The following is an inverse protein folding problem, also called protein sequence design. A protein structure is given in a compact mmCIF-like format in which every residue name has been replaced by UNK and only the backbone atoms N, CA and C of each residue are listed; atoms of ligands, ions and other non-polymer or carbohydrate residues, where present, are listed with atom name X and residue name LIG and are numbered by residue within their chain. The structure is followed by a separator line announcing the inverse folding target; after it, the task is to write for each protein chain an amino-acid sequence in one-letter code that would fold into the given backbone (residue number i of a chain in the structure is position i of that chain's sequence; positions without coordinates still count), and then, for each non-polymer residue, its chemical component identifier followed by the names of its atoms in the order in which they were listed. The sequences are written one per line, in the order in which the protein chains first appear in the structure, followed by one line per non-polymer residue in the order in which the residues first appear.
data_IF_199421101062
#
_entry.id   IF_199421101062
#
_cell.length_a   1.000
_cell.length_b   1.000
_cell.length_c   1.000
_cell.angle_alpha   90.00
_cell.angle_beta   90.00
_cell.angle_gamma   90.00
#
_symmetry.space_group_name_H-M   'P 1'
#
loop_
_entity.id
_entity.type
_entity.pdbx_description
1 polymer ?
#
# COMPACT_ATOMS: atom_id res chain seq x y z
N UNK A 1 -26.24 -20.17 27.30
CA UNK A 1 -26.66 -19.39 26.07
C UNK A 1 -26.40 -17.52 26.60
N UNK A 2 -25.98 -17.23 27.99
CA UNK A 2 -26.19 -15.78 28.27
C UNK A 2 -24.70 -15.62 27.43
N UNK A 3 -23.83 -16.23 27.82
CA UNK A 3 -22.27 -16.09 27.81
C UNK A 3 -21.95 -15.39 25.63
N UNK A 4 -22.37 -16.27 25.39
CA UNK A 4 -22.34 -15.80 23.59
C UNK A 4 -23.03 -14.73 23.22
N UNK A 5 -24.83 -14.20 24.16
CA UNK A 5 -24.92 -13.03 23.63
C UNK A 5 -24.28 -11.88 23.78
N UNK A 6 -23.95 -12.04 24.99
CA UNK A 6 -22.76 -10.44 25.60
C UNK A 6 -21.53 -10.09 24.42
N UNK A 7 -20.59 -11.57 24.20
CA UNK A 7 -19.45 -11.29 23.43
C UNK A 7 -20.06 -10.58 21.70
N UNK A 8 -21.18 -11.32 21.51
CA UNK A 8 -21.88 -10.51 20.60
C UNK A 8 -21.96 -9.33 20.02
N UNK A 9 -22.30 -9.07 21.30
CA UNK A 9 -23.03 -7.31 21.69
C UNK A 9 -21.86 -6.77 21.80
N UNK A 10 -20.62 -6.68 22.46
CA UNK A 10 -19.61 -6.17 22.39
C UNK A 10 -18.56 -5.97 21.41
N UNK A 11 -18.31 -7.19 20.73
CA UNK A 11 -18.28 -7.03 19.02
C UNK A 11 -18.92 -6.30 18.17
N UNK A 12 -20.07 -5.97 17.97
CA UNK A 12 -20.74 -5.29 17.27
C UNK A 12 -20.83 -3.75 17.77
N UNK A 13 -20.62 -3.71 19.19
CA UNK A 13 -20.83 -2.35 19.65
C UNK A 13 -19.27 -2.06 19.36
N UNK A 14 -18.26 -2.87 19.55
CA UNK A 14 -16.51 -2.51 19.44
C UNK A 14 -16.86 -1.85 17.53
N UNK A 15 -16.58 -2.75 16.47
CA UNK A 15 -17.12 -2.47 15.00
C UNK A 15 -18.08 -0.76 15.07
N UNK A 16 -18.77 -0.70 15.42
CA UNK A 16 -18.87 0.25 15.26
C UNK A 16 -18.46 1.92 16.06
N UNK A 17 -17.78 1.77 16.50
CA UNK A 17 -17.06 2.53 17.27
C UNK A 17 -15.82 2.64 16.55
N UNK A 18 -15.04 1.78 16.31
CA UNK A 18 -14.03 1.40 15.12
C UNK A 18 -14.59 2.76 13.60
N UNK A 19 -15.44 2.25 13.44
CA UNK A 19 -15.78 2.69 12.07
C UNK A 19 -16.47 4.49 12.67
N UNK A 20 -16.84 4.79 13.24
CA UNK A 20 -16.67 5.77 13.80
C UNK A 20 -15.57 7.13 13.92
N UNK A 21 -14.50 6.07 14.96
CA UNK A 21 -13.41 6.77 14.73
C UNK A 21 -12.96 7.08 13.52
N UNK A 22 -12.47 6.01 12.95
CA UNK A 22 -11.78 6.10 11.14
C UNK A 22 -12.45 6.64 10.65
N UNK A 23 -13.74 7.05 10.71
CA UNK A 23 -14.82 8.39 9.96
C UNK A 23 -14.07 9.21 10.08
N UNK A 24 -14.02 9.80 11.08
CA UNK A 24 -13.49 11.69 12.17
C UNK A 24 -12.25 11.54 12.01
N UNK A 25 -11.48 10.36 11.67
CA UNK A 25 -10.11 10.10 11.16
C UNK A 25 -10.01 10.47 10.19
N UNK A 26 -9.92 10.11 9.43
CA UNK A 26 -10.25 10.37 7.64
C UNK A 26 -10.70 11.79 7.56
N UNK A 27 -11.52 12.31 8.42
CA UNK A 27 -12.46 13.92 7.81
C UNK A 27 -11.16 14.78 8.65
N UNK A 28 -10.31 14.72 9.71
CA UNK A 28 -9.92 15.43 10.22
C UNK A 28 -8.55 15.83 9.82
N UNK A 29 -7.81 14.21 9.19
CA UNK A 29 -6.42 14.19 8.58
C UNK A 29 -6.84 15.00 6.65
N UNK A 30 -8.01 14.75 6.13
CA UNK A 30 -8.37 15.20 4.78
C UNK A 30 -8.16 17.14 5.40
N UNK A 31 -8.67 17.79 6.28
CA UNK A 31 -9.04 18.59 6.35
C UNK A 31 -7.40 19.52 7.10
N UNK A 32 -6.64 18.86 7.72
CA UNK A 32 -5.47 19.28 7.50
C UNK A 32 -4.42 19.61 6.38
N UNK A 33 -4.33 17.91 5.54
CA UNK A 33 -4.09 18.28 4.46
C UNK A 33 -4.37 19.17 3.53
N UNK A 34 -6.15 19.87 3.44
CA UNK A 34 -6.05 21.03 2.91
C UNK A 34 -5.78 22.23 3.29
N UNK A 35 -5.55 22.55 4.56
CA UNK A 35 -4.78 23.65 5.24
C UNK A 35 -3.21 23.55 4.95
N UNK A 36 -2.62 22.48 5.43
CA UNK A 36 -1.40 22.67 5.11
C UNK A 36 -0.91 22.86 3.49
N UNK A 37 -1.58 22.09 2.41
CA UNK A 37 -1.24 22.49 1.46
C UNK A 37 -1.78 24.07 1.09
N UNK A 38 -3.09 24.94 1.59
CA UNK A 38 -3.08 26.33 1.27
C UNK A 38 -1.57 26.64 1.89
N UNK A 39 -1.35 26.61 2.56
CA UNK A 39 -0.41 27.35 4.19
C UNK A 39 0.70 27.31 3.11
N UNK A 40 1.15 25.79 2.53
CA UNK A 40 2.09 25.65 1.49
C UNK A 40 2.40 26.58 0.18
N UNK A 41 1.11 26.89 -0.52
CA UNK A 41 1.10 27.70 -1.23
C UNK A 41 1.57 29.04 -1.03
N UNK A 42 0.39 29.75 0.47
CA UNK A 42 1.01 30.71 0.93
C UNK A 42 2.65 30.67 0.94
N UNK A 43 2.93 30.00 1.42
CA UNK A 43 4.62 30.28 1.68
C UNK A 43 5.13 30.41 0.38
N UNK A 44 5.00 29.70 -0.33
CA UNK A 44 5.91 29.78 -1.65
C UNK A 44 5.46 30.91 -2.32
N UNK A 45 4.31 31.30 -2.16
CA UNK A 45 3.57 32.52 -3.15
C UNK A 45 4.57 34.14 -2.31
N UNK A 46 4.35 33.76 -1.20
CA UNK A 46 4.89 34.91 -0.43
C UNK A 46 6.73 35.21 -0.21
N UNK A 47 7.37 33.96 -0.66
CA UNK A 47 8.76 33.94 -0.50
C UNK A 47 9.33 34.33 -2.37
N UNK A 48 8.13 34.04 -3.05
CA UNK A 48 8.40 34.82 -4.35
C UNK A 48 8.42 36.07 -4.52
N UNK A 49 7.36 36.42 -4.19
CA UNK A 49 6.82 38.12 -4.11
C UNK A 49 8.07 38.98 -3.26
N UNK A 50 8.75 38.45 -1.98
CA UNK A 50 9.31 39.02 -1.02
C UNK A 50 11.00 38.55 -1.95
N UNK A 51 11.18 37.95 -2.76
CA UNK A 51 12.38 38.26 -3.23
C UNK A 51 12.66 38.56 -4.26
N UNK A 52 13.83 39.88 -3.87
CA UNK A 52 14.13 40.81 -4.63
C UNK A 52 14.91 40.78 -5.97
N UNK A 53 15.52 39.30 -6.20
CA UNK A 53 15.47 38.97 -7.49
C UNK A 53 15.15 37.06 -8.15
N UNK A 54 14.02 36.92 -7.16
CA UNK A 54 13.10 36.03 -8.09
C UNK A 54 14.33 34.25 -7.61
N UNK A 55 15.08 34.72 -6.77
CA UNK A 55 16.27 33.79 -5.96
C UNK A 55 16.08 33.57 -4.58
N UNK A 56 15.39 32.41 -4.92
CA UNK A 56 15.17 32.01 -2.96
C UNK A 56 16.29 31.16 -2.31
N UNK A 57 16.70 31.81 -1.30
CA UNK A 57 18.07 31.11 -0.31
C UNK A 57 17.85 30.12 -0.24
N UNK A 58 18.76 29.19 0.39
CA UNK A 58 18.97 27.54 0.31
C UNK A 58 18.45 27.31 1.43
N UNK A 59 18.35 27.66 2.73
CA UNK A 59 17.30 27.76 3.72
C UNK A 59 16.07 27.52 3.64
N UNK A 60 15.84 28.93 2.78
CA UNK A 60 14.10 28.81 2.55
C UNK A 60 13.62 27.78 1.76
N UNK A 61 14.24 27.46 1.11
CA UNK A 61 13.95 25.98 -0.13
C UNK A 61 13.75 25.10 1.05
N UNK A 62 14.76 24.73 1.44
CA UNK A 62 14.72 23.72 2.67
C UNK A 62 13.56 23.85 3.83
N UNK A 63 13.17 24.82 4.05
CA UNK A 63 12.02 24.63 4.83
C UNK A 63 10.91 24.61 4.03
N UNK A 64 10.86 25.20 3.03
CA UNK A 64 9.01 24.53 2.22
C UNK A 64 9.27 23.43 1.88
N UNK A 65 10.67 22.49 1.52
CA UNK A 65 10.26 21.16 1.41
C UNK A 65 9.95 20.75 2.58
N UNK A 66 10.57 20.92 3.62
CA UNK A 66 9.89 19.62 4.85
C UNK A 66 8.46 20.09 4.92
N UNK A 67 7.51 21.69 4.84
CA UNK A 67 6.68 21.91 4.56
C UNK A 67 5.72 20.67 3.48
N UNK A 68 6.28 20.53 2.36
CA UNK A 68 6.04 20.12 0.87
C UNK A 68 6.15 18.31 1.71
N UNK A 69 7.04 18.05 2.10
CA UNK A 69 7.27 16.80 3.03
C UNK A 69 6.19 16.62 4.07
N UNK A 70 5.70 17.49 4.74
CA UNK A 70 4.70 17.04 5.82
C UNK A 70 3.66 16.22 5.01
N UNK A 71 2.75 17.55 4.02
CA UNK A 71 1.77 17.24 2.92
C UNK A 71 1.86 15.73 2.64
N UNK A 72 3.06 15.81 1.80
CA UNK A 72 2.85 14.26 1.30
C UNK A 72 3.06 12.98 1.77
N UNK A 73 3.50 12.84 3.69
CA UNK A 73 3.59 12.64 4.74
C UNK A 73 1.57 12.03 5.14
N UNK A 74 1.27 13.04 4.93
CA UNK A 74 -0.03 13.21 5.90
C UNK A 74 -0.95 12.62 4.37
N UNK A 75 -0.69 12.55 3.08
CA UNK A 75 -1.50 12.43 1.90
C UNK A 75 -1.37 10.38 2.19
N UNK A 76 -0.06 10.14 2.69
CA UNK A 76 0.60 8.82 2.67
C UNK A 76 -0.42 7.93 3.84
N UNK A 77 -0.25 9.01 4.87
CA UNK A 77 -1.24 8.07 6.39
C UNK A 77 -2.41 8.21 5.94
N UNK A 78 -2.86 9.10 5.31
CA UNK A 78 -4.65 9.30 4.62
C UNK A 78 -4.95 7.95 4.24
N UNK A 79 -4.01 7.23 2.62
CA UNK A 79 -4.19 6.00 2.27
C UNK A 79 -4.22 4.85 3.14
N UNK A 80 -3.03 4.93 4.01
CA UNK A 80 -3.09 4.08 4.93
C UNK A 80 -4.48 3.94 5.95
N UNK A 81 -4.62 4.91 6.34
CA UNK A 81 -5.97 4.89 6.89
C UNK A 81 -7.37 4.19 6.19
N UNK A 82 -7.30 4.61 4.69
CA UNK A 82 -8.56 4.62 4.09
C UNK A 82 -8.79 2.74 3.44
N UNK A 83 -7.03 2.62 3.40
CA UNK A 83 -6.67 0.95 3.49
C UNK A 83 -7.27 0.11 4.45
N UNK A 84 -7.13 0.52 6.20
CA UNK A 84 -7.82 0.04 7.10
C UNK A 84 -8.78 -0.22 6.86
N UNK A 85 -9.87 1.20 6.70
CA UNK A 85 -11.36 0.81 6.83
C UNK A 85 -11.95 -0.06 5.68
N UNK A 86 -11.28 -0.35 4.29
CA UNK A 86 -11.76 -0.95 3.37
C UNK A 86 -11.67 -2.43 3.85
N UNK A 87 -10.15 -3.32 4.39
CA UNK A 87 -9.63 -4.58 4.57
C UNK A 87 -9.72 -4.66 6.19
N UNK A 88 -10.36 -4.18 7.27
CA UNK A 88 -10.15 -3.89 8.56
C UNK A 88 -9.14 -4.85 9.08
N UNK A 89 -8.01 -5.39 8.16
CA UNK A 89 -6.80 -6.11 8.52
C UNK A 89 -5.24 -5.03 8.48
N UNK A 90 -4.42 -4.90 9.40
CA UNK A 90 -3.49 -4.31 9.13
C UNK A 90 -2.54 -5.26 9.40
N UNK A 91 -1.80 -5.16 8.57
CA UNK A 91 -0.68 -6.35 8.32
C UNK A 91 0.55 -5.78 9.06
N UNK A 92 1.24 -6.09 9.82
CA UNK A 92 2.26 -5.95 10.86
C UNK A 92 2.95 -5.20 9.78
N UNK A 93 3.96 -5.56 8.32
CA UNK A 93 4.34 -4.97 7.01
C UNK A 93 4.20 -3.59 7.23
N UNK A 94 2.94 -2.98 6.98
CA UNK A 94 2.20 -1.64 7.06
C UNK A 94 2.95 -0.77 7.90
N UNK A 95 2.36 -1.28 9.36
CA UNK A 95 3.22 -0.11 10.26
C UNK A 95 4.95 -0.03 10.14
N UNK A 96 5.37 -1.10 10.00
CA UNK A 96 6.91 -1.32 9.63
C UNK A 96 7.36 -0.38 8.82
N UNK A 97 6.50 -0.62 7.48
CA UNK A 97 6.93 0.29 6.34
C UNK A 97 6.99 2.07 7.01
N UNK A 98 5.65 2.54 7.57
CA UNK A 98 5.19 3.39 8.23
C UNK A 98 5.84 3.87 9.05
N UNK A 99 6.90 3.38 10.10
CA UNK A 99 7.66 3.39 11.18
C UNK A 99 9.14 4.13 10.01
N UNK A 100 9.43 3.35 8.94
CA UNK A 100 10.71 3.64 8.53
C UNK A 100 10.77 4.90 7.39
N UNK A 101 9.23 5.15 6.83
CA UNK A 101 9.18 6.67 6.29
C UNK A 101 9.29 7.82 7.17
N UNK A 102 8.77 7.27 8.49
CA UNK A 102 8.74 8.44 9.70
C UNK A 102 9.95 8.49 9.81
N UNK A 103 10.92 7.96 10.52
CA UNK A 103 12.12 8.23 10.54
C UNK A 103 12.92 8.81 9.61
N UNK A 104 12.92 8.12 8.08
CA UNK A 104 13.39 8.78 6.89
C UNK A 104 13.45 10.24 6.88
N UNK A 105 11.88 10.55 7.09
CA UNK A 105 11.90 12.13 7.28
C UNK A 105 12.06 12.53 8.26
N UNK A 106 12.46 12.58 9.25
CA UNK A 106 12.89 12.95 10.69
C UNK A 106 14.57 13.28 10.04
N UNK A 107 14.96 12.21 9.35
CA UNK A 107 16.64 12.64 9.28
C UNK A 107 16.85 13.67 8.29
N UNK A 108 15.88 13.63 7.16
CA UNK A 108 15.90 14.66 5.89
C UNK A 108 15.97 16.36 6.17
N UNK A 109 15.52 16.42 7.45
CA UNK A 109 14.93 16.99 8.26
C UNK A 109 15.53 17.88 9.24
N UNK A 110 16.44 16.56 9.61
CA UNK A 110 17.80 16.92 11.01
C UNK A 110 18.67 17.71 10.32
N UNK A 111 19.55 19.27 10.88
CA UNK A 111 20.25 19.94 10.79
C UNK A 111 21.59 19.07 11.68
N UNK A 112 22.54 18.70 10.81
CA UNK A 112 23.48 17.81 11.34
C UNK A 112 24.48 18.22 12.13
N UNK A 113 24.48 19.44 12.59
CA UNK A 113 25.58 20.82 13.21
C UNK A 113 24.64 20.31 14.73
N UNK A 114 23.57 20.47 14.77
CA UNK A 114 23.17 20.45 15.88
C UNK A 114 23.49 19.06 16.76
N UNK A 115 23.90 17.86 16.15
CA UNK A 115 24.11 17.21 16.82
C UNK A 115 25.14 15.78 16.84
N UNK A 116 25.47 15.62 18.25
CA UNK A 116 27.04 14.77 18.52
C UNK A 116 27.25 13.52 17.14
N UNK A 117 28.06 13.28 17.08
CA UNK A 117 28.51 12.18 16.36
C UNK A 117 27.88 10.63 17.12
N UNK A 118 27.90 10.94 18.36
CA UNK A 118 27.03 9.72 19.21
C UNK A 118 25.78 9.26 18.52
N UNK A 119 25.02 10.73 18.51
CA UNK A 119 23.37 10.93 18.59
C UNK A 119 23.11 9.81 16.66
N UNK A 120 24.24 10.71 16.04
CA UNK A 120 24.11 10.28 14.61
C UNK A 120 23.95 8.70 14.63
N UNK A 121 25.12 8.32 15.06
CA UNK A 121 25.21 6.47 15.31
C UNK A 121 23.96 5.99 15.49
N UNK A 122 23.05 6.96 16.67
CA UNK A 122 22.32 5.87 17.19
C UNK A 122 21.31 5.90 16.39
N UNK A 123 20.92 7.12 15.51
CA UNK A 123 20.02 7.00 14.42
C UNK A 123 20.21 5.91 13.80
N UNK A 124 21.63 5.82 12.96
CA UNK A 124 21.93 4.82 12.29
C UNK A 124 21.64 3.23 12.73
N UNK A 125 21.63 2.63 13.91
CA UNK A 125 21.25 2.22 14.64
C UNK A 125 19.66 1.89 14.68
N UNK A 126 18.88 2.77 15.04
CA UNK A 126 17.61 2.71 15.17
C UNK A 126 17.31 2.38 13.12
N UNK A 127 17.68 2.96 12.40
CA UNK A 127 17.08 2.73 10.89
C UNK A 127 17.74 1.38 10.69
N UNK A 128 18.80 0.97 11.06
CA UNK A 128 19.07 -1.14 10.96
C UNK A 128 18.64 -1.69 11.30
N UNK A 129 17.42 -1.49 12.66
CA UNK A 129 17.24 -2.36 13.39
C UNK A 129 15.48 -2.44 12.95
N UNK A 130 15.41 -1.25 12.63
CA UNK A 130 13.60 -1.19 11.67
C UNK A 130 14.09 -1.87 10.60
N UNK A 131 14.84 -1.58 9.37
CA UNK A 131 15.57 -2.35 8.38
C UNK A 131 15.42 -3.69 8.11
N UNK A 132 15.93 -4.87 9.18
CA UNK A 132 16.04 -5.69 9.49
C UNK A 132 15.15 -6.43 9.90
N UNK A 133 14.39 -5.66 11.04
CA UNK A 133 12.96 -5.97 11.65
C UNK A 133 11.92 -6.25 10.70
N UNK A 134 12.00 -5.45 9.21
CA UNK A 134 10.88 -5.56 8.22
C UNK A 134 11.30 -6.49 7.44
N UNK A 135 12.80 -6.83 7.47
CA UNK A 135 13.28 -8.00 6.46
C UNK A 135 12.64 -9.07 7.11
N UNK A 136 13.13 -9.37 8.08
CA UNK A 136 13.08 -10.65 8.95
C UNK A 136 11.01 -11.15 8.62
N UNK A 137 10.18 -10.17 9.24
CA UNK A 137 8.66 -10.16 8.78
C UNK A 137 8.80 -10.73 7.62
N UNK A 138 9.05 -10.06 6.77
CA UNK A 138 9.06 -10.42 5.20
C UNK A 138 9.54 -11.75 4.60
N UNK A 139 10.42 -12.21 5.44
CA UNK A 139 11.25 -13.75 4.77
C UNK A 139 10.34 -14.77 5.54
N UNK A 140 9.92 -14.18 6.83
CA UNK A 140 8.79 -15.57 7.22
C UNK A 140 7.56 -15.23 7.04
N UNK A 141 7.59 -14.89 6.48
CA UNK A 141 6.24 -15.33 5.07
C UNK A 141 5.25 -13.70 5.27
N UNK A 142 5.39 -12.91 6.13
CA UNK A 142 4.15 -11.39 5.71
C UNK A 142 3.65 -11.74 4.29
N UNK A 143 2.84 -11.76 3.95
CA UNK A 143 2.39 -11.86 2.43
C UNK A 143 1.06 -11.31 2.59
N UNK A 144 0.13 -10.06 2.55
CA UNK A 144 -1.31 -9.61 1.74
C UNK A 144 -1.43 -8.22 1.79
N UNK A 145 0.32 -7.68 1.48
CA UNK A 145 -0.20 -6.32 1.46
C UNK A 145 -0.32 -5.63 -0.22
N UNK A 146 0.48 -6.26 -0.94
CA UNK A 146 0.43 -6.26 -2.49
C UNK A 146 -0.82 -6.61 -3.13
N UNK A 147 -1.81 -5.17 -3.64
CA UNK A 147 -2.65 -5.41 -4.94
C UNK A 147 -1.91 -5.25 -6.25
N UNK A 148 -1.82 -7.13 -6.28
CA UNK A 148 -1.01 -7.28 -8.22
C UNK A 148 -2.70 -7.17 -8.80
N UNK A 149 -2.34 -6.39 -9.89
CA UNK A 149 -2.81 -6.01 -11.00
C UNK A 149 -2.81 -6.68 -12.26
N UNK A 150 -3.62 -7.75 -12.73
CA UNK A 150 -3.51 -8.64 -13.93
C UNK A 150 -4.38 -8.08 -14.90
N UNK A 151 -3.76 -7.93 -15.83
CA UNK A 151 -4.00 -7.37 -17.48
C UNK A 151 -4.82 -9.15 -17.75
N UNK A 152 -6.01 -8.65 -17.86
CA UNK A 152 -6.85 -9.80 -18.85
C UNK A 152 -7.08 -9.39 -20.11
N UNK A 153 -5.99 -9.72 -21.13
CA UNK A 153 -6.17 -9.71 -22.45
C UNK A 153 -7.35 -10.77 -23.12
N UNK A 154 -8.53 -10.23 -23.72
CA UNK A 154 -9.42 -11.04 -24.34
C UNK A 154 -8.69 -11.17 -25.71
N UNK A 155 -8.87 -11.40 -26.38
CA UNK A 155 -8.60 -12.56 -27.73
C UNK A 155 -10.30 -11.76 -28.75
N UNK A 156 -10.51 -10.55 -29.23
CA UNK A 156 -11.82 -10.51 -29.79
C UNK A 156 -11.57 -11.14 -31.67
N UNK A 157 -11.61 -12.00 -31.58
CA UNK A 157 -12.04 -12.51 -33.41
C UNK A 157 -12.85 -11.89 -34.04
N UNK A 158 -12.54 -11.01 -34.75
CA UNK A 158 -13.28 -9.92 -35.67
C UNK A 158 -13.41 -10.96 -37.50
N UNK A 159 -14.41 -11.04 -37.63
CA UNK A 159 -14.92 -11.34 -38.98
C UNK A 159 -15.14 -10.33 -39.68
N UNK A 160 -14.09 -10.18 -40.73
CA UNK A 160 -14.62 -9.17 -41.25
C UNK A 160 -15.13 -9.91 -43.00
N UNK A 161 -15.86 -9.15 -43.16
CA UNK A 161 -17.08 -9.72 -44.21
C UNK A 161 -16.60 -8.72 -45.50
N UNK A 162 -15.33 -9.04 -46.43
CA UNK A 162 -15.14 -8.31 -47.66
C UNK A 162 -16.06 -8.66 -48.32
N UNK A 163 -17.23 -7.79 -49.59
CA UNK A 163 -17.66 -7.82 -50.51
C UNK A 163 -16.78 -7.86 -51.75
N UNK A 164 -16.44 -8.60 -52.89
CA UNK A 164 -15.89 -8.40 -53.95
C UNK A 164 -17.17 -8.26 -54.79
N UNK A 165 -16.42 -7.36 -56.06
CA UNK A 165 -17.77 -6.87 -56.73
C UNK A 165 -18.24 -7.51 -57.61
N UNK A 166 -18.38 -9.11 -57.54
CA UNK A 166 -18.59 -9.47 -58.70
C UNK A 166 -20.13 -10.94 -57.70
N UNK A 167 -20.30 -10.34 -56.32
CA UNK A 167 -21.31 -11.02 -55.41
C UNK A 167 -21.16 -12.52 -54.81
N UNK A 168 -19.86 -12.52 -54.78
CA UNK A 168 -19.25 -14.27 -53.53
C UNK A 168 -18.70 -13.84 -52.54
N UNK A 169 -19.63 -13.77 -51.23
CA UNK A 169 -18.62 -13.53 -50.05
C UNK A 169 -17.43 -15.09 -50.15
N UNK A 170 -16.27 -14.22 -49.98
CA UNK A 170 -15.36 -15.03 -49.05
C UNK A 170 -15.09 -14.05 -47.23
N UNK A 171 -14.98 -15.68 -46.62
CA UNK A 171 -14.59 -15.31 -45.20
C UNK A 171 -13.49 -14.99 -44.80
N UNK A 172 -12.83 -14.19 -44.77
CA UNK A 172 -11.70 -14.20 -43.97
C UNK A 172 -11.22 -13.49 -42.65
N UNK A 173 -11.18 -14.27 -41.48
CA UNK A 173 -10.82 -14.10 -40.06
C UNK A 173 -9.78 -13.00 -39.92
N UNK A 174 -9.72 -11.66 -39.30
CA UNK A 174 -8.69 -11.54 -39.17
C UNK A 174 -8.76 -10.80 -37.51
N UNK A 175 -8.04 -11.94 -36.42
CA UNK A 175 -8.05 -11.35 -35.09
C UNK A 175 -7.81 -10.23 -34.23
N UNK A 176 -8.44 -9.01 -33.70
CA UNK A 176 -8.39 -7.77 -33.18
C UNK A 176 -8.66 -8.00 -32.21
N UNK A 177 -7.54 -7.58 -30.95
CA UNK A 177 -7.30 -7.64 -29.74
C UNK A 177 -7.74 -6.15 -29.31
N UNK A 178 -8.97 -6.05 -28.34
CA UNK A 178 -9.11 -5.00 -27.53
C UNK A 178 -9.47 -5.48 -26.12
N UNK A 179 -8.75 -4.55 -25.55
CA UNK A 179 -8.65 -4.39 -23.81
C UNK A 179 -9.10 -3.74 -23.20
N UNK A 180 -10.29 -4.50 -22.54
CA UNK A 180 -11.29 -3.67 -21.48
C UNK A 180 -10.81 -4.10 -20.09
N UNK A 181 -10.89 -2.77 -19.27
CA UNK A 181 -10.20 -2.98 -17.54
C UNK A 181 -12.02 -3.61 -16.95
N UNK A 182 -12.22 -4.63 -16.56
CA UNK A 182 -13.27 -4.81 -15.16
C UNK A 182 -12.34 -5.23 -13.85
N UNK A 183 -12.91 -4.20 -12.80
CA UNK A 183 -12.51 -4.77 -11.51
C UNK A 183 -13.67 -5.59 -10.99
N UNK A 184 -13.36 -7.00 -10.41
CA UNK A 184 -13.74 -7.43 -9.43
C UNK A 184 -12.92 -8.87 -9.06
N UNK A 185 -13.30 -9.47 -7.52
CA UNK A 185 -12.19 -9.97 -6.79
C UNK A 185 -11.31 -11.54 -7.03
N UNK A 186 -10.57 -11.49 -6.51
CA UNK A 186 -9.56 -13.05 -5.74
C UNK A 186 -9.69 -14.31 -6.88
N UNK A 187 -7.84 -14.62 -7.12
CA UNK A 187 -7.65 -15.49 -7.31
C UNK A 187 -6.60 -16.05 -7.06
N UNK A 188 -6.26 -17.19 -6.15
CA UNK A 188 -5.16 -17.67 -5.21
C UNK A 188 -4.06 -17.78 -5.92
N UNK A 189 -2.86 -17.49 -5.52
CA UNK A 189 -1.55 -18.05 -6.47
C UNK A 189 -1.09 -19.06 -6.34
N UNK A 190 -0.94 -19.40 -8.10
CA UNK A 190 -0.36 -20.12 -8.61
C UNK A 190 1.36 -19.69 -8.46
N UNK A 191 1.90 -21.06 -7.24
CA UNK A 191 3.32 -20.96 -6.78
C UNK A 191 4.43 -21.49 -7.76
N UNK A 192 4.97 -20.65 -8.59
CA UNK A 192 6.02 -20.56 -9.05
C UNK A 192 7.43 -19.78 -8.63
N UNK A 193 7.94 -20.52 -7.32
CA UNK A 193 8.68 -19.83 -7.11
C UNK A 193 9.44 -20.59 -5.64
N UNK A 194 10.57 -21.52 -5.72
CA UNK A 194 10.46 -22.58 -4.48
C UNK A 194 10.87 -21.53 -3.26
N UNK A 195 9.57 -21.93 -2.53
CA UNK A 195 9.50 -21.90 -0.84
C UNK A 195 8.73 -23.25 -0.45
N UNK A 196 9.69 -24.39 0.36
CA UNK A 196 8.76 -25.23 0.36
C UNK A 196 8.91 -24.88 2.04
N UNK A 197 7.96 -24.13 2.52
CA UNK A 197 7.55 -23.98 4.20
C UNK A 197 7.24 -25.37 4.67
N UNK A 198 7.06 -25.42 6.40
CA UNK A 198 7.07 -26.22 6.94
C UNK A 198 5.75 -27.11 6.76
N UNK A 199 5.72 -28.07 5.94
CA UNK A 199 4.55 -29.21 6.01
C UNK A 199 4.67 -30.35 5.31
N UNK A 200 5.84 -30.82 6.54
CA UNK A 200 6.38 -31.84 6.14
C UNK A 200 5.34 -33.04 7.12
N UNK A 201 5.31 -32.33 8.47
CA UNK A 201 4.64 -33.44 9.35
C UNK A 201 3.55 -33.26 9.57
N UNK A 202 1.97 -33.09 8.55
CA UNK A 202 1.05 -32.96 8.71
C UNK A 202 0.44 -34.08 7.37
N UNK A 203 1.03 -34.08 6.29
CA UNK A 203 0.77 -34.42 5.09
C UNK A 203 1.48 -36.14 5.51
N UNK A 204 2.16 -36.37 6.25
CA UNK A 204 2.67 -37.62 6.02
C UNK A 204 2.29 -38.16 7.45
N UNK A 205 1.68 -37.85 8.41
CA UNK A 205 0.41 -38.66 9.28
C UNK A 205 -0.72 -39.12 8.67
N UNK A 206 -1.09 -38.25 7.86
CA UNK A 206 -2.65 -38.93 7.01
C UNK A 206 -2.06 -39.89 5.64
N UNK A 207 -1.04 -39.61 5.42
CA UNK A 207 -0.59 -40.81 4.33
C UNK A 207 -0.54 -42.22 4.78
N UNK A 208 0.31 -42.50 6.18
CA UNK A 208 0.68 -43.49 6.62
C UNK A 208 -0.91 -44.41 7.32
N UNK A 209 -1.98 -43.31 7.27
CA UNK A 209 -3.21 -43.86 8.17
C UNK A 209 -3.79 -44.14 6.90
N UNK A 210 -3.74 -44.00 5.82
CA UNK A 210 -4.65 -44.51 4.53
C UNK A 210 -3.84 -45.78 4.16
N UNK A 211 -2.69 -45.89 4.34
CA UNK A 211 -2.20 -46.86 3.71
C UNK A 211 -2.81 -48.05 4.64
N UNK A 212 -2.46 -47.86 5.75
CA UNK A 212 -2.41 -49.25 6.81
C UNK A 212 -4.06 -49.63 6.47
N UNK A 213 -4.90 -49.10 6.31
CA UNK A 213 -6.78 -49.27 6.01
C UNK A 213 -6.65 -50.18 4.51
N UNK A 214 -5.25 -50.32 3.74
CA UNK A 214 -5.30 -50.97 2.35
C UNK A 214 -4.51 -52.60 2.45
N UNK A 215 -4.45 -52.42 3.26
CA UNK A 215 -4.00 -54.00 3.75
C UNK A 215 -4.79 -54.45 4.67
#
# INVERSE_FOLDING_TARGET
MEESKSLTRLNNTVKTIERYIIKTLIGLMTLLLVIATVQLGYMVFKSIIESEVFIMDLNVLMDLFGVFLLVLIGIELLDTIKVYFKKHDIHVEVVMLVALIAVARKIILMDIDKYTGFEILGVAGIVIALALGYYFIKKAGGCGFWPREKETVKDVVVEETEFDKDGKTKLAERKKTLTEKNIEEQVEPDLKSGYTGPKDKIIERDIEQEKDKRK
#
